data_IF_521461244604
#
_entry.id   IF_521461244604
#
_cell.length_a   1.000
_cell.length_b   1.000
_cell.length_c   1.000
_cell.angle_alpha   90.00
_cell.angle_beta   90.00
_cell.angle_gamma   90.00
#
_symmetry.space_group_name_H-M   'P 1'
#
loop_
_entity.id
_entity.type
_entity.pdbx_description
1 polymer ?
#
# COMPACT_ATOMS: atom_id res chain seq x y z
N UNK A 1 9.41 -14.83 -24.97
CA UNK A 1 7.98 -15.46 -24.13
C UNK A 1 7.07 -14.63 -23.79
N UNK A 2 6.45 -14.07 -24.10
CA UNK A 2 5.76 -13.07 -23.95
C UNK A 2 4.73 -13.42 -22.77
N UNK A 3 4.44 -12.75 -21.67
CA UNK A 3 3.75 -12.70 -20.10
C UNK A 3 1.79 -12.62 -20.73
N UNK A 4 1.26 -13.45 -21.42
CA UNK A 4 0.10 -13.54 -21.35
C UNK A 4 -0.27 -12.22 -20.45
N UNK A 5 -1.08 -11.46 -20.81
CA UNK A 5 -2.10 -9.88 -20.30
C UNK A 5 -3.23 -11.36 -20.03
N UNK A 6 -3.51 -11.21 -18.65
CA UNK A 6 -4.61 -12.23 -18.80
C UNK A 6 -5.97 -11.29 -18.79
N UNK A 7 -6.92 -12.19 -19.93
CA UNK A 7 -7.95 -11.87 -19.95
C UNK A 7 -8.71 -10.90 -18.81
N UNK A 8 -8.59 -11.58 -18.07
CA UNK A 8 -8.97 -10.64 -16.46
C UNK A 8 -9.04 -9.34 -16.78
N UNK A 9 -7.50 -8.66 -16.84
CA UNK A 9 -6.96 -7.36 -16.71
C UNK A 9 -7.61 -6.59 -17.65
N UNK A 10 -7.45 -7.21 -19.48
CA UNK A 10 -8.21 -6.47 -20.33
C UNK A 10 -9.92 -6.01 -19.99
N UNK A 11 -10.76 -6.90 -19.36
CA UNK A 11 -11.86 -6.28 -19.28
C UNK A 11 -12.55 -6.10 -18.00
N UNK A 12 -11.47 -5.50 -17.10
CA UNK A 12 -11.31 -4.95 -15.65
C UNK A 12 -11.84 -3.39 -15.79
N UNK A 13 -12.42 -2.32 -15.31
CA UNK A 13 -13.15 -0.98 -15.49
C UNK A 13 -12.56 -0.12 -14.39
N UNK A 14 -12.33 0.44 -14.05
CA UNK A 14 -11.75 1.18 -12.93
C UNK A 14 -13.23 2.20 -13.03
N UNK A 15 -13.91 2.70 -11.18
CA UNK A 15 -14.79 3.23 -11.10
C UNK A 15 -14.79 4.39 -11.40
N UNK A 16 -15.27 5.64 -11.84
CA UNK A 16 -15.59 6.75 -12.38
C UNK A 16 -14.99 8.03 -11.37
N UNK A 17 -14.87 7.78 -10.14
CA UNK A 17 -14.22 8.39 -8.93
C UNK A 17 -12.54 7.73 -9.27
N UNK A 18 -12.36 6.72 -9.45
CA UNK A 18 -10.98 6.77 -9.74
C UNK A 18 -10.14 6.36 -10.82
N UNK A 19 -10.87 7.45 -11.83
CA UNK A 19 -10.00 7.65 -13.33
C UNK A 19 -8.64 8.31 -13.48
N UNK A 20 -7.80 7.61 -13.58
CA UNK A 20 -6.54 7.67 -13.75
C UNK A 20 -6.28 9.49 -14.51
N UNK A 21 -5.12 10.05 -14.04
CA UNK A 21 -4.89 11.30 -14.07
C UNK A 21 -5.87 12.04 -13.56
N UNK A 22 -7.00 11.83 -12.84
CA UNK A 22 -7.99 12.30 -11.37
C UNK A 22 -6.63 12.63 -9.86
N UNK A 23 -7.13 13.02 -9.21
CA UNK A 23 -6.48 14.04 -8.37
C UNK A 23 -5.92 12.32 -7.11
N UNK A 24 -7.16 11.91 -7.23
CA UNK A 24 -6.95 10.59 -6.06
C UNK A 24 -6.42 9.49 -6.57
N UNK A 25 -6.73 9.04 -7.43
CA UNK A 25 -5.72 7.80 -8.33
C UNK A 25 -4.28 8.22 -8.54
N UNK A 26 -4.28 9.38 -8.90
CA UNK A 26 -3.30 9.91 -9.54
C UNK A 26 -1.93 9.73 -8.05
N UNK A 27 -2.86 10.47 -6.98
CA UNK A 27 -1.79 10.47 -5.92
C UNK A 27 -1.41 9.36 -5.33
N UNK A 28 -2.24 8.43 -5.64
CA UNK A 28 -2.49 6.76 -4.82
C UNK A 28 -1.26 5.77 -5.81
N UNK A 29 -1.18 6.18 -7.02
CA UNK A 29 -0.24 5.45 -8.32
C UNK A 29 1.12 6.27 -7.51
N UNK A 30 1.06 7.74 -7.44
CA UNK A 30 2.59 8.37 -7.25
C UNK A 30 3.15 8.00 -6.07
N UNK A 31 2.64 7.35 -4.97
CA UNK A 31 2.84 6.81 -3.88
C UNK A 31 3.11 5.62 -4.15
N UNK A 32 2.95 4.86 -4.92
CA UNK A 32 3.20 3.16 -5.11
C UNK A 32 5.01 3.32 -5.01
N UNK A 33 5.28 2.48 -4.37
CA UNK A 33 7.22 2.69 -4.67
C UNK A 33 7.44 1.91 -6.00
N UNK A 34 7.04 1.24 -6.79
CA UNK A 34 7.45 0.70 -7.93
C UNK A 34 7.63 2.15 -8.75
N UNK A 35 6.22 3.10 -8.62
CA UNK A 35 6.11 4.47 -9.39
C UNK A 35 7.31 5.15 -9.23
N UNK A 36 7.68 5.19 -7.73
CA UNK A 36 8.76 6.32 -7.03
C UNK A 36 10.06 5.83 -7.98
N UNK A 37 10.25 4.68 -7.99
CA UNK A 37 11.48 3.93 -8.54
C UNK A 37 11.42 4.66 -9.59
N UNK A 38 10.21 3.72 -10.41
CA UNK A 38 9.95 4.42 -11.78
C UNK A 38 10.52 5.87 -12.40
N UNK A 39 9.88 6.33 -11.92
CA UNK A 39 9.96 8.20 -11.84
C UNK A 39 11.04 8.11 -11.78
N UNK A 40 11.90 8.45 -10.30
CA UNK A 40 13.41 8.26 -9.56
C UNK A 40 14.59 8.09 -10.73
N UNK A 41 13.91 6.97 -11.42
CA UNK A 41 15.34 6.34 -12.49
C UNK A 41 15.31 7.04 -13.74
N UNK A 42 13.88 6.97 -14.50
CA UNK A 42 13.58 7.41 -15.88
C UNK A 42 14.24 9.01 -15.55
N UNK A 43 14.25 10.16 -14.47
CA UNK A 43 14.33 11.47 -14.65
C UNK A 43 16.05 11.43 -13.44
N UNK A 44 16.53 10.46 -12.71
CA UNK A 44 17.54 10.84 -12.21
C UNK A 44 18.68 9.78 -12.32
N UNK A 45 18.24 8.64 -13.20
CA UNK A 45 19.36 7.50 -13.45
C UNK A 45 19.81 6.70 -11.99
N UNK A 46 18.74 6.69 -11.11
CA UNK A 46 18.91 6.15 -9.65
C UNK A 46 18.60 4.66 -9.48
N UNK A 47 18.91 3.84 -8.83
CA UNK A 47 18.88 2.67 -8.58
C UNK A 47 17.24 2.69 -7.31
N UNK A 48 16.58 1.64 -7.87
CA UNK A 48 15.58 1.15 -7.01
C UNK A 48 15.56 1.55 -5.62
N UNK A 49 14.85 1.77 -4.59
CA UNK A 49 14.31 2.46 -3.32
C UNK A 49 15.20 3.80 -2.53
N UNK A 50 16.44 4.15 -4.02
CA UNK A 50 16.89 5.25 -3.49
C UNK A 50 16.61 6.42 -3.36
N UNK A 51 14.51 6.51 -3.57
CA UNK A 51 13.80 7.79 -2.75
C UNK A 51 12.14 7.28 -2.51
N UNK A 52 11.85 8.02 -1.36
CA UNK A 52 11.01 7.15 -0.15
C UNK A 52 9.98 8.59 -0.55
N UNK A 53 8.96 8.20 -0.19
CA UNK A 53 7.62 9.65 -0.07
C UNK A 53 7.72 10.86 1.24
N UNK A 54 8.48 11.95 0.63
CA UNK A 54 7.95 13.00 2.20
C UNK A 54 6.85 13.53 2.45
N UNK A 55 6.95 14.53 3.55
CA UNK A 55 6.32 15.33 3.70
C UNK A 55 6.03 16.67 2.54
N UNK A 56 4.43 16.46 2.49
CA UNK A 56 4.42 17.48 1.90
C UNK A 56 3.38 18.79 2.34
N UNK A 57 2.93 18.72 3.63
CA UNK A 57 2.13 19.81 4.14
C UNK A 57 3.43 20.70 4.84
N UNK A 58 3.13 22.19 4.86
CA UNK A 58 3.80 22.98 5.27
C UNK A 58 3.33 24.26 5.44
N UNK A 59 2.64 24.21 6.49
CA UNK A 59 2.03 25.73 6.99
C UNK A 59 0.76 26.49 6.22
N UNK A 60 0.11 25.37 5.94
CA UNK A 60 -0.91 26.15 5.12
C UNK A 60 -1.02 26.18 3.28
N UNK A 61 0.23 25.42 3.25
CA UNK A 61 0.52 25.08 1.46
C UNK A 61 0.51 23.39 1.48
N UNK A 62 -0.02 22.93 0.32
CA UNK A 62 0.22 21.49 0.42
C UNK A 62 0.40 21.31 -0.83
N UNK A 63 1.50 20.26 -1.17
CA UNK A 63 1.91 19.66 -2.34
C UNK A 63 1.28 18.33 -3.19
N UNK A 64 1.03 18.28 -4.08
CA UNK A 64 0.76 16.64 -4.69
C UNK A 64 1.83 15.90 -4.08
N UNK A 65 2.74 15.73 -4.36
CA UNK A 65 3.87 14.43 -3.64
C UNK A 65 5.04 15.52 -4.01
N UNK A 66 5.90 14.64 -3.22
CA UNK A 66 7.52 15.00 -2.58
C UNK A 66 7.90 13.61 -2.69
N UNK A 67 9.02 13.13 -3.31
CA UNK A 67 10.03 11.83 -3.30
C UNK A 67 11.56 12.87 -2.69
N UNK A 68 11.45 12.19 -1.26
CA UNK A 68 12.65 12.46 -0.95
C UNK A 68 13.89 11.61 -0.88
N UNK A 69 15.27 11.61 -1.43
CA UNK A 69 16.26 10.50 -0.67
C UNK A 69 15.88 9.76 0.30
N UNK A 70 16.31 8.80 0.14
CA UNK A 70 16.89 7.93 1.39
C UNK A 70 17.91 8.38 1.97
N UNK A 71 18.28 7.87 3.13
CA UNK A 71 18.91 8.53 4.28
C UNK A 71 20.58 8.30 3.54
N UNK A 72 20.52 7.05 2.77
CA UNK A 72 22.15 6.81 2.56
C UNK A 72 22.22 7.70 1.13
N UNK A 73 21.81 8.69 0.44
CA UNK A 73 21.67 9.53 -0.79
C UNK A 73 21.18 11.35 -0.58
N UNK A 74 21.00 11.35 1.09
CA UNK A 74 20.27 12.36 0.94
C UNK A 74 21.05 13.55 0.47
N UNK A 75 22.57 13.39 0.63
CA UNK A 75 23.51 14.45 0.04
C UNK A 75 24.26 14.57 -1.32
N UNK A 76 23.37 13.83 -1.70
CA UNK A 76 24.06 13.93 -3.75
C UNK A 76 22.68 14.10 -3.86
N UNK A 77 21.71 13.81 -3.48
CA UNK A 77 20.24 13.79 -4.98
C UNK A 77 19.32 14.37 -4.44
N UNK A 78 18.95 15.77 -5.46
CA UNK A 78 18.15 16.69 -4.83
C UNK A 78 16.65 16.08 -4.49
N UNK A 79 15.53 16.72 -3.77
CA UNK A 79 14.17 16.17 -3.75
C UNK A 79 13.54 16.61 -4.99
N UNK A 80 12.25 15.45 -5.56
CA UNK A 80 11.65 15.66 -6.40
C UNK A 80 10.13 15.75 -6.36
N UNK A 81 9.76 17.41 -6.52
CA UNK A 81 8.56 17.92 -6.32
C UNK A 81 7.68 17.13 -7.92
N UNK A 82 6.50 17.12 -7.30
CA UNK A 82 5.80 16.35 -8.13
C UNK A 82 4.35 16.69 -8.42
N UNK A 83 3.21 17.75 -9.34
CA UNK A 83 1.96 17.92 -9.12
C UNK A 83 1.79 17.84 -10.60
N UNK A 84 0.42 17.33 -10.71
CA UNK A 84 -0.42 16.63 -11.30
C UNK A 84 -1.58 17.98 -11.49
N UNK A 85 -1.96 18.09 -12.38
CA UNK A 85 -2.37 19.36 -12.65
C UNK A 85 -4.09 19.43 -14.03
N UNK A 86 -5.17 19.58 -13.39
CA UNK A 86 -6.18 19.57 -14.93
C UNK A 86 -5.30 20.69 -15.64
N UNK A 87 -5.47 21.84 -15.22
CA UNK A 87 -4.57 22.84 -16.31
C UNK A 87 -3.67 23.52 -15.54
N UNK A 88 -3.06 23.93 -16.43
CA UNK A 88 -1.59 24.30 -16.22
C UNK A 88 -1.99 25.89 -16.34
N UNK A 89 -1.63 26.55 -15.73
CA UNK A 89 -1.79 28.07 -15.91
C UNK A 89 -1.28 29.28 -14.99
N UNK A 90 -0.56 30.17 -14.90
CA UNK A 90 0.21 31.21 -14.46
C UNK A 90 -0.21 30.98 -13.11
N UNK A 91 -1.44 31.41 -12.64
CA UNK A 91 -1.54 30.65 -10.63
C UNK A 91 -1.16 29.25 -10.40
N UNK A 92 -1.41 28.44 -11.12
CA UNK A 92 -0.58 27.59 -10.54
C UNK A 92 0.52 27.47 -10.76
N UNK A 93 1.77 28.21 -11.89
CA UNK A 93 2.91 28.49 -12.07
C UNK A 93 3.57 29.13 -11.04
N UNK A 94 2.30 29.79 -10.30
CA UNK A 94 2.72 31.28 -9.12
C UNK A 94 2.72 30.07 -7.27
N UNK A 95 1.88 29.13 -7.90
CA UNK A 95 2.01 28.44 -6.63
C UNK A 95 3.21 27.15 -6.37
N UNK A 96 3.10 26.76 -7.76
CA UNK A 96 4.08 25.63 -7.43
C UNK A 96 5.69 26.32 -7.27
N UNK A 97 6.15 27.56 -7.50
CA UNK A 97 7.23 28.45 -7.31
C UNK A 97 6.85 28.41 -5.78
N UNK A 98 6.27 28.56 -5.34
CA UNK A 98 6.14 28.89 -3.47
C UNK A 98 6.56 27.16 -3.17
N UNK A 99 5.58 26.25 -3.48
CA UNK A 99 6.19 24.51 -3.28
C UNK A 99 7.85 24.61 -3.30
N UNK A 100 8.12 24.63 -4.41
CA UNK A 100 10.02 24.44 -4.41
C UNK A 100 11.01 24.85 -3.70
N UNK A 101 10.10 26.67 -3.24
CA UNK A 101 11.14 27.40 -2.69
C UNK A 101 10.55 26.76 -0.65
N UNK A 102 9.29 26.23 -0.52
CA UNK A 102 9.42 25.25 0.52
C UNK A 102 9.99 24.50 0.80
N UNK A 103 10.27 23.32 -0.16
CA UNK A 103 11.50 22.66 0.10
C UNK A 103 12.73 22.81 -0.13
N UNK A 104 13.27 24.12 -0.48
CA UNK A 104 14.75 24.68 0.11
C UNK A 104 14.70 24.81 1.09
N UNK A 105 13.45 25.83 1.71
CA UNK A 105 13.51 25.69 3.20
C UNK A 105 13.82 24.74 4.35
N UNK A 106 13.06 23.75 3.78
CA UNK A 106 13.19 22.20 4.46
C UNK A 106 14.46 21.32 4.03
N UNK A 107 14.88 21.24 2.59
CA UNK A 107 15.92 20.33 2.55
C UNK A 107 16.97 21.03 2.06
N UNK A 108 17.24 22.23 2.15
CA UNK A 108 18.26 23.39 1.95
C UNK A 108 18.68 23.15 0.67
N UNK A 109 18.30 22.38 -0.19
CA UNK A 109 18.96 22.36 -1.90
C UNK A 109 17.83 22.20 -2.94
N UNK A 110 17.54 22.86 -4.34
CA UNK A 110 16.90 23.08 -5.15
C UNK A 110 16.22 21.95 -5.29
N UNK A 111 14.89 21.63 -5.70
CA UNK A 111 14.18 20.36 -6.28
C UNK A 111 14.44 19.93 -7.78
N UNK A 112 14.75 19.21 -8.38
CA UNK A 112 13.79 19.13 -9.40
C UNK A 112 12.52 18.67 -9.41
N UNK A 113 11.77 19.63 -10.46
CA UNK A 113 10.17 19.39 -10.81
C UNK A 113 9.64 18.85 -12.11
N UNK A 114 8.45 18.08 -11.47
CA UNK A 114 7.82 17.56 -12.15
C UNK A 114 6.06 17.72 -12.55
N UNK A 115 5.95 18.47 -13.89
CA UNK A 115 4.15 18.71 -13.82
C UNK A 115 4.24 18.25 -14.70
N UNK A 116 2.35 17.61 -14.42
CA UNK A 116 1.97 16.38 -14.98
C UNK A 116 0.82 16.98 -15.60
N UNK A 117 0.31 17.62 -16.72
CA UNK A 117 -0.46 18.33 -17.10
C UNK A 117 -1.70 17.55 -18.19
N UNK A 118 -3.14 17.04 -17.46
CA UNK A 118 -4.01 16.42 -17.52
C UNK A 118 -4.43 16.55 -18.74
N UNK A 119 -5.13 18.24 -18.60
CA UNK A 119 -5.95 18.65 -19.72
C UNK A 119 -5.51 19.45 -20.93
N UNK A 120 -5.04 20.51 -20.10
CA UNK A 120 -5.04 21.87 -20.98
C UNK A 120 -3.24 22.70 -20.35
N UNK A 121 -2.84 23.44 -21.57
CA UNK A 121 -2.20 24.24 -20.57
C UNK A 121 -2.34 25.84 -21.36
N UNK A 122 -2.62 26.89 -20.22
CA UNK A 122 -3.66 27.81 -20.53
C UNK A 122 -3.14 28.84 -20.08
N UNK A 123 -2.59 30.10 -20.96
CA UNK A 123 -3.26 30.16 -22.56
C UNK A 123 -1.78 29.55 -23.19
N UNK A 124 -2.60 28.91 -24.57
CA UNK A 124 -1.40 28.25 -25.57
C UNK A 124 -0.41 28.43 -25.62
N UNK A 125 -0.16 30.13 -26.15
CA UNK A 125 1.36 30.69 -25.94
C UNK A 125 1.88 30.67 -24.91
N UNK A 126 1.81 29.95 -23.93
CA UNK A 126 2.62 29.67 -22.57
C UNK A 126 3.79 28.57 -23.35
N UNK A 127 3.24 28.00 -24.28
CA UNK A 127 3.67 26.45 -24.85
C UNK A 127 4.90 27.63 -25.27
N UNK A 128 4.98 28.47 -26.19
CA UNK A 128 6.47 29.29 -26.85
C UNK A 128 7.27 29.36 -26.12
N UNK A 129 7.08 29.44 -24.37
CA UNK A 129 8.51 29.74 -23.67
C UNK A 129 8.92 28.61 -23.44
N UNK A 130 8.18 27.60 -23.71
CA UNK A 130 9.05 25.95 -23.35
C UNK A 130 9.79 25.25 -24.71
N UNK A 131 10.61 24.18 -23.89
CA UNK A 131 11.61 23.86 -24.83
C UNK A 131 11.24 22.50 -24.32
N UNK A 132 11.70 21.40 -25.80
CA UNK A 132 12.01 19.75 -25.45
C UNK A 132 13.05 20.13 -24.65
N UNK A 133 12.95 18.61 -23.63
CA UNK A 133 14.43 18.96 -22.67
C UNK A 133 15.12 17.95 -23.65
N UNK A 134 15.21 16.99 -24.21
CA UNK A 134 16.49 16.30 -24.72
C UNK A 134 15.53 15.85 -26.50
N UNK A 135 16.77 14.99 -27.37
CA UNK A 135 15.95 15.14 -27.96
C UNK A 135 15.71 13.77 -28.54
N UNK A 136 15.70 12.59 -27.20
CA UNK A 136 15.39 11.18 -26.64
C UNK A 136 13.82 11.38 -25.68
N UNK A 137 13.81 12.84 -25.24
CA UNK A 137 12.18 13.06 -24.30
C UNK A 137 12.27 14.13 -25.07
N UNK A 138 11.58 13.96 -26.65
CA UNK A 138 10.91 15.49 -27.17
C UNK A 138 9.70 15.88 -26.74
N UNK A 139 8.97 14.87 -25.77
CA UNK A 139 7.30 15.18 -25.02
C UNK A 139 8.05 15.76 -23.88
N UNK A 140 9.16 15.95 -22.66
CA UNK A 140 9.40 16.13 -21.83
C UNK A 140 9.62 17.72 -22.22
N UNK A 141 9.37 18.89 -21.75
CA UNK A 141 9.25 19.95 -22.23
C UNK A 141 10.21 20.36 -20.35
N UNK A 142 11.01 21.96 -20.73
CA UNK A 142 11.66 22.21 -19.71
C UNK A 142 10.83 24.16 -19.76
N UNK A 143 10.93 24.28 -18.35
CA UNK A 143 10.30 25.30 -17.89
C UNK A 143 11.46 26.61 -17.37
N UNK A 144 11.41 27.44 -17.98
CA UNK A 144 12.34 27.97 -17.13
C UNK A 144 12.10 28.58 -16.01
N UNK A 145 13.39 27.95 -14.83
CA UNK A 145 13.20 27.56 -12.98
C UNK A 145 14.25 28.20 -12.43
N UNK A 146 14.87 29.29 -13.42
CA UNK A 146 16.35 29.64 -12.30
C UNK A 146 15.76 30.04 -11.47
N UNK A 147 16.36 29.99 -10.09
CA UNK A 147 16.58 29.99 -8.67
C UNK A 147 16.06 29.69 -7.87
N UNK A 148 14.62 28.70 -8.56
CA UNK A 148 13.65 28.04 -7.88
C UNK A 148 13.79 26.53 -7.65
N UNK A 149 14.36 26.29 -9.12
CA UNK A 149 14.50 24.27 -9.00
C UNK A 149 15.57 24.33 -9.38
N UNK A 150 16.07 22.76 -9.59
CA UNK A 150 17.31 22.61 -10.29
C UNK A 150 17.23 22.26 -12.05
N UNK A 151 15.89 21.26 -12.45
CA UNK A 151 15.24 21.37 -13.68
C UNK A 151 13.80 21.54 -13.31
N UNK A 152 12.44 22.43 -13.50
CA UNK A 152 11.36 22.16 -14.09
C UNK A 152 10.65 21.71 -15.47
N UNK A 153 10.51 20.57 -15.33
CA UNK A 153 9.79 19.46 -16.15
C UNK A 153 8.43 19.54 -16.47
N UNK A 154 7.85 19.86 -17.80
CA UNK A 154 6.26 19.80 -17.86
C UNK A 154 6.17 18.49 -19.20
N UNK A 155 5.16 17.71 -18.95
CA UNK A 155 4.12 16.78 -19.58
C UNK A 155 2.66 17.08 -19.90
N UNK A 156 2.40 17.12 -20.98
CA UNK A 156 0.84 17.16 -21.19
C UNK A 156 0.30 16.59 -22.25
N UNK A 157 -0.89 16.45 -22.69
CA UNK A 157 -1.34 16.03 -23.92
C UNK A 157 -0.75 17.07 -24.84
N UNK A 158 -0.58 18.19 -24.78
CA UNK A 158 -0.14 19.11 -25.82
C UNK A 158 1.10 19.10 -26.38
N UNK A 159 2.39 18.14 -25.33
CA UNK A 159 3.76 17.80 -25.58
C UNK A 159 4.00 16.46 -26.06
N UNK A 160 3.05 15.84 -25.82
CA UNK A 160 3.35 13.93 -25.92
C UNK A 160 3.34 14.10 -27.75
N UNK A 161 2.35 14.39 -28.12
CA UNK A 161 2.17 14.77 -30.01
C UNK A 161 1.45 12.76 -29.93
N UNK A 162 1.57 12.80 -31.30
CA UNK A 162 0.76 11.66 -31.81
C UNK A 162 1.90 10.30 -31.61
N UNK A 163 1.63 9.22 -30.70
CA UNK A 163 2.35 7.77 -30.69
C UNK A 163 2.29 6.85 -31.46
N UNK A 164 3.04 6.36 -31.84
CA UNK A 164 2.82 5.13 -32.40
C UNK A 164 2.60 3.85 -31.99
N UNK A 165 1.15 3.42 -31.69
CA UNK A 165 0.31 2.23 -31.17
C UNK A 165 1.67 0.98 -31.16
N UNK A 166 2.46 0.83 -32.35
CA UNK A 166 2.76 -0.42 -32.05
C UNK A 166 4.30 -0.55 -31.49
N UNK A 167 4.69 0.92 -30.68
CA UNK A 167 6.05 0.39 -30.02
C UNK A 167 5.84 0.60 -28.84
N UNK A 168 7.22 -0.16 -28.18
CA UNK A 168 7.12 -0.04 -26.64
C UNK A 168 7.48 1.55 -26.19
N UNK A 169 6.71 1.97 -25.71
CA UNK A 169 7.09 3.13 -25.13
C UNK A 169 8.25 3.16 -23.83
N UNK A 170 8.68 4.78 -24.04
CA UNK A 170 9.72 5.09 -22.70
C UNK A 170 8.75 4.57 -21.57
N UNK A 171 9.03 4.27 -20.37
CA UNK A 171 8.40 3.87 -19.02
C UNK A 171 7.64 4.85 -18.52
N UNK A 172 8.22 6.18 -18.39
CA UNK A 172 7.85 7.33 -18.26
C UNK A 172 6.95 8.22 -18.80
N UNK A 173 7.22 7.70 -20.16
CA UNK A 173 6.04 8.37 -21.35
C UNK A 173 5.14 7.31 -21.18
N UNK A 174 5.23 6.31 -20.79
CA UNK A 174 3.95 5.38 -20.20
C UNK A 174 3.07 5.91 -19.48
N UNK A 175 3.44 6.15 -18.59
CA UNK A 175 3.18 6.81 -16.95
C UNK A 175 2.26 7.86 -17.52
N UNK A 176 3.23 9.16 -18.34
CA UNK A 176 2.25 10.04 -18.72
C UNK A 176 0.91 9.89 -19.68
N UNK A 177 0.97 8.54 -20.38
CA UNK A 177 0.33 8.78 -21.30
C UNK A 177 -0.89 7.63 -20.38
N UNK A 178 -0.80 6.73 -19.71
CA UNK A 178 -1.64 6.87 -18.76
C UNK A 178 -2.38 7.75 -17.99
N UNK A 179 -2.07 8.34 -17.48
CA UNK A 179 -2.35 9.77 -16.52
C UNK A 179 -3.10 10.09 -17.54
N UNK A 180 -3.01 10.96 -18.69
CA UNK A 180 -3.33 11.91 -19.54
C UNK A 180 -4.19 11.38 -20.53
N UNK A 181 -4.41 10.53 -20.79
CA UNK A 181 -5.44 9.55 -21.41
C UNK A 181 -6.26 9.31 -20.84
N UNK A 182 -6.57 9.55 -19.35
CA UNK A 182 -7.84 8.71 -18.43
C UNK A 182 -8.76 8.21 -18.99
N UNK A 183 -8.29 6.56 -19.69
CA UNK A 183 -8.79 5.70 -19.92
C UNK A 183 -8.92 4.68 -18.36
N UNK A 184 -10.70 4.63 -18.62
CA UNK A 184 -10.81 3.40 -16.98
C UNK A 184 -10.10 2.02 -16.95
N UNK A 185 -10.03 1.41 -18.51
CA UNK A 185 -9.79 -0.01 -18.30
C UNK A 185 -7.87 0.33 -19.60
N UNK A 186 -7.88 -0.89 -19.49
CA UNK A 186 -6.49 -1.36 -20.54
C UNK A 186 -7.01 -1.62 -21.25
N UNK A 187 -7.92 -2.75 -21.93
CA UNK A 187 -8.23 -2.46 -23.25
C UNK A 187 -9.05 -1.15 -24.06
N UNK A 188 -9.20 -0.19 -22.91
CA UNK A 188 -9.55 1.12 -23.98
C UNK A 188 -8.70 2.11 -24.31
N UNK A 189 -7.45 1.78 -23.97
CA UNK A 189 -5.55 2.48 -23.89
C UNK A 189 -5.52 2.55 -25.21
N UNK A 190 -4.28 3.75 -25.48
CA UNK A 190 -3.49 3.19 -26.94
C UNK A 190 -2.77 2.34 -27.02
N UNK A 191 -1.95 1.61 -25.93
CA UNK A 191 -0.91 0.79 -25.99
C UNK A 191 -1.42 0.02 -24.72
N UNK A 192 -2.33 -1.21 -25.21
CA UNK A 192 -3.28 -1.89 -23.83
C UNK A 192 -2.03 -2.97 -23.85
N UNK A 193 -1.01 -3.40 -24.96
CA UNK A 193 0.28 -4.31 -24.68
C UNK A 193 1.24 -3.90 -23.97
N UNK A 194 1.60 -2.24 -23.69
CA UNK A 194 3.11 -2.19 -23.26
C UNK A 194 3.25 -2.58 -21.40
N UNK A 195 4.24 -3.13 -21.14
CA UNK A 195 4.43 -3.63 -19.96
C UNK A 195 4.31 -2.62 -18.73
N UNK A 196 4.86 -1.45 -18.86
CA UNK A 196 4.29 -0.08 -18.20
C UNK A 196 3.05 -0.19 -17.80
N UNK A 197 2.60 0.05 -18.86
CA UNK A 197 0.91 0.03 -18.93
C UNK A 197 0.11 -0.72 -18.00
N UNK A 198 0.44 -2.31 -18.57
CA UNK A 198 -0.05 -3.20 -18.24
C UNK A 198 0.41 -2.90 -16.27
N UNK A 199 1.46 -2.78 -15.91
CA UNK A 199 2.08 -2.81 -14.63
C UNK A 199 0.92 -1.59 -14.25
N UNK A 200 0.63 -0.34 -14.29
CA UNK A 200 0.13 0.40 -13.66
C UNK A 200 -1.13 0.13 -13.54
N UNK A 201 -1.97 -0.28 -14.58
CA UNK A 201 -3.54 -0.98 -14.33
C UNK A 201 -3.74 -1.96 -13.57
N UNK A 202 -2.59 -2.61 -13.40
CA UNK A 202 -2.39 -3.42 -12.33
C UNK A 202 -2.25 -2.92 -10.89
N UNK A 203 -1.76 -2.10 -10.51
CA UNK A 203 -1.33 -1.02 -9.73
C UNK A 203 -2.67 -0.49 -9.32
N UNK A 204 -3.06 0.21 -10.04
CA UNK A 204 -4.69 0.54 -9.93
C UNK A 204 -6.17 -0.25 -9.67
N UNK A 205 -5.80 -1.03 -9.98
CA UNK A 205 -7.01 -2.28 -9.88
C UNK A 205 -6.90 -2.94 -8.11
N UNK A 206 -5.04 -2.66 -8.29
CA UNK A 206 -4.72 -3.28 -6.46
C UNK A 206 -5.77 -1.88 -5.28
N UNK A 207 -5.37 -0.70 -6.04
CA UNK A 207 -5.42 -0.23 -5.01
C UNK A 207 -7.02 0.28 -4.63
N UNK A 208 -7.47 0.36 -5.93
CA UNK A 208 -8.60 0.81 -5.97
C UNK A 208 -10.07 -0.30 -5.59
N UNK A 209 -9.69 -1.65 -5.62
CA UNK A 209 -10.49 -2.80 -5.49
C UNK A 209 -9.74 -3.35 -4.46
N UNK A 210 -9.68 -3.21 -3.06
CA UNK A 210 -9.48 -4.49 -2.03
C UNK A 210 -10.63 -5.58 -1.99
N UNK A 211 -11.39 -5.73 -2.97
CA UNK A 211 -11.82 -7.07 -2.89
C UNK A 211 -11.02 -7.61 -4.31
N UNK A 212 -10.49 -7.51 -5.00
CA UNK A 212 -9.47 -8.15 -5.42
C UNK A 212 -8.42 -8.61 -4.80
N UNK A 213 -8.14 -8.15 -4.08
CA UNK A 213 -6.78 -8.44 -2.78
C UNK A 213 -7.86 -9.59 -1.69
N UNK A 214 -9.13 -9.49 -1.60
CA UNK A 214 -10.28 -10.18 -0.75
C UNK A 214 -10.03 -11.90 -1.86
N UNK A 215 -10.56 -11.18 -3.01
CA UNK A 215 -10.80 -12.37 -3.70
C UNK A 215 -9.87 -13.36 -4.03
N UNK A 216 -8.05 -12.63 -4.24
CA UNK A 216 -7.22 -13.20 -4.61
C UNK A 216 -6.76 -14.39 -3.25
N UNK A 217 -6.84 -13.88 -1.75
CA UNK A 217 -6.97 -14.02 -0.67
C UNK A 217 -7.15 -14.99 -0.31
N UNK A 218 -8.65 -14.97 -1.01
CA UNK A 218 -9.76 -16.16 -0.72
C UNK A 218 -9.73 -17.34 -1.81
N UNK A 219 -9.51 -17.47 -2.86
CA UNK A 219 -9.12 -18.36 -3.78
C UNK A 219 -8.05 -18.63 -3.55
N UNK A 220 -6.70 -18.21 -2.76
CA UNK A 220 -5.50 -18.81 -2.60
C UNK A 220 -5.42 -19.60 -0.85
N UNK A 221 -6.64 -19.15 -0.58
CA UNK A 221 -7.36 -19.88 0.68
C UNK A 221 -7.74 -21.22 0.52
N UNK A 222 -8.56 -21.16 -0.10
CA UNK A 222 -9.48 -22.11 -1.19
C UNK A 222 -8.68 -23.16 -1.89
N UNK A 223 -7.83 -22.69 -2.07
CA UNK A 223 -6.83 -23.53 -2.62
C UNK A 223 -6.42 -24.34 -2.24
N UNK A 224 -5.65 -24.07 -0.71
CA UNK A 224 -4.87 -24.15 0.12
C UNK A 224 -5.43 -25.15 1.23
N UNK A 225 -6.94 -24.91 1.19
CA UNK A 225 -7.68 -25.80 1.88
C UNK A 225 -8.16 -27.40 0.99
N UNK A 226 -8.17 -26.81 -0.36
CA UNK A 226 -8.52 -27.78 -1.17
C UNK A 226 -6.91 -28.91 -0.99
N UNK A 227 -6.00 -28.64 -1.16
CA UNK A 227 -4.80 -29.04 -1.62
C UNK A 227 -4.51 -30.11 0.09
N UNK A 228 -4.72 -29.44 0.72
CA UNK A 228 -4.47 -29.90 1.89
C UNK A 228 -5.23 -31.19 2.19
N UNK A 229 -6.52 -31.02 1.91
CA UNK A 229 -7.89 -32.37 2.71
C UNK A 229 -7.37 -32.89 1.18
N UNK A 230 -7.23 -32.65 0.16
CA UNK A 230 -6.80 -33.73 -0.73
C UNK A 230 -5.90 -34.82 -0.16
N UNK A 231 -4.93 -33.91 0.52
CA UNK A 231 -3.45 -34.72 0.94
C UNK A 231 -3.27 -35.64 2.34
N UNK A 232 -4.50 -34.96 2.92
CA UNK A 232 -5.22 -35.99 3.91
C UNK A 232 -6.41 -37.14 3.54
N UNK A 233 -6.74 -36.74 2.61
CA UNK A 233 -7.65 -38.27 1.78
C UNK A 233 -6.67 -39.39 1.42
N UNK A 234 -6.00 -39.10 -0.10
CA UNK A 234 -4.67 -39.73 -0.11
C UNK A 234 -3.92 -40.35 0.57
N UNK A 235 -3.69 -39.57 1.84
CA UNK A 235 -2.76 -40.45 3.19
C UNK A 235 -3.47 -41.61 3.56
N UNK A 236 -4.91 -41.11 4.36
CA UNK A 236 -5.92 -42.06 4.68
C UNK A 236 -6.32 -43.21 3.35
N UNK A 237 -6.57 -43.00 2.23
CA UNK A 237 -6.76 -43.77 1.27
C UNK A 237 -4.75 -44.85 1.52
N UNK A 238 -4.03 -44.43 0.95
CA UNK A 238 -2.54 -45.29 1.32
C UNK A 238 -3.17 -46.30 2.78
N UNK A 239 -3.10 -45.63 3.50
CA UNK A 239 -3.47 -46.40 5.33
C UNK A 239 -4.04 -47.82 4.67
N UNK A 240 -5.30 -47.25 4.34
CA UNK A 240 -6.21 -48.29 4.18
C UNK A 240 -5.86 -49.15 3.19
N UNK A 241 -5.40 -48.94 2.44
CA UNK A 241 -4.78 -49.97 1.53
C UNK A 241 -3.44 -50.81 1.61
N UNK A 242 -2.76 -50.03 2.53
CA UNK A 242 -1.64 -50.95 3.31
C UNK A 242 -2.22 -51.58 4.40
N UNK A 243 -3.23 -52.06 4.93
CA UNK A 243 -3.96 -52.79 6.07
C UNK A 243 -3.85 -52.20 7.32
N UNK A 244 -3.31 -51.32 7.51
CA UNK A 244 -2.98 -50.70 9.22
C UNK A 244 -4.53 -49.94 9.68
N UNK A 245 -4.24 -50.74 10.91
CA UNK A 245 -5.05 -50.03 12.15
C UNK A 245 -5.95 -48.42 11.96
N UNK A 246 -7.37 -49.01 12.40
CA UNK A 246 -8.82 -48.03 12.28
C UNK A 246 -8.13 -46.42 13.11
N UNK A 247 -7.75 -46.93 14.23
CA UNK A 247 -7.20 -46.10 15.04
C UNK A 247 -6.16 -44.61 14.51
N UNK A 248 -5.51 -45.39 13.83
CA UNK A 248 -4.52 -44.07 12.67
C UNK A 248 -5.51 -43.77 11.57
N UNK A 249 -6.20 -44.44 11.06
CA UNK A 249 -7.55 -43.36 9.96
C UNK A 249 -7.81 -42.20 10.88
N UNK A 250 -8.64 -42.82 12.17
CA UNK A 250 -9.79 -41.93 12.49
C UNK A 250 -9.18 -40.56 12.75
N UNK A 251 -7.72 -40.62 13.52
CA UNK A 251 -6.69 -39.32 14.15
C UNK A 251 -6.18 -38.93 12.52
N UNK A 252 -6.13 -39.31 11.21
CA UNK A 252 -5.66 -38.55 10.28
C UNK A 252 -7.24 -37.94 9.84
N UNK A 253 -8.66 -38.30 9.94
CA UNK A 253 -9.82 -37.80 9.68
C UNK A 253 -10.22 -36.52 10.84
N UNK A 254 -9.83 -37.27 12.08
CA UNK A 254 -9.67 -35.57 12.94
C UNK A 254 -9.06 -34.44 12.98
N UNK A 255 -8.38 -34.78 12.56
CA UNK A 255 -7.47 -33.49 12.29
C UNK A 255 -7.54 -32.47 10.97
N UNK A 256 -8.15 -33.65 9.95
CA UNK A 256 -8.86 -32.88 9.02
C UNK A 256 -10.25 -32.20 9.33
N UNK A 257 -11.16 -32.64 9.59
CA UNK A 257 -11.95 -31.85 10.91
C UNK A 257 -11.62 -30.89 11.78
N UNK A 258 -10.84 -30.70 12.69
CA UNK A 258 -10.25 -29.62 13.27
C UNK A 258 -9.71 -28.63 12.16
N UNK A 259 -8.74 -28.49 11.12
CA UNK A 259 -8.36 -28.11 10.24
C UNK A 259 -9.30 -27.36 9.91
N UNK A 260 -10.21 -28.00 9.30
CA UNK A 260 -11.50 -27.06 8.80
C UNK A 260 -12.42 -26.48 9.58
N UNK A 261 -12.64 -27.03 10.84
CA UNK A 261 -13.32 -26.43 12.02
C UNK A 261 -12.57 -24.58 12.30
N UNK A 262 -11.26 -24.74 12.04
CA UNK A 262 -10.31 -23.67 12.64
C UNK A 262 -10.35 -22.34 11.34
N UNK A 263 -10.15 -22.88 10.19
CA UNK A 263 -10.09 -21.93 9.05
C UNK A 263 -11.93 -21.84 9.44
N UNK A 264 -13.06 -22.65 9.21
CA UNK A 264 -14.32 -21.82 8.95
C UNK A 264 -13.91 -20.74 10.40
N UNK A 265 -13.95 -21.02 11.36
CA UNK A 265 -13.75 -20.11 12.34
C UNK A 265 -13.26 -18.50 11.69
N UNK A 266 -12.21 -18.66 11.44
CA UNK A 266 -11.46 -17.85 10.32
C UNK A 266 -12.05 -16.57 9.63
N UNK A 267 -13.00 -17.38 8.46
CA UNK A 267 -13.38 -16.92 7.32
C UNK A 267 -14.81 -15.98 8.05
N UNK A 268 -15.16 -17.10 8.88
CA UNK A 268 -16.37 -16.51 9.61
C UNK A 268 -16.21 -14.75 10.75
N UNK A 269 -15.48 -14.66 11.46
CA UNK A 269 -15.09 -13.47 12.13
C UNK A 269 -14.64 -12.28 11.22
N UNK A 270 -14.06 -12.23 9.50
CA UNK A 270 -13.91 -11.40 9.03
C UNK A 270 -15.22 -9.91 8.51
N UNK A 271 -16.54 -11.06 8.38
CA UNK A 271 -17.82 -11.01 8.01
C UNK A 271 -18.59 -9.80 8.63
N UNK A 272 -17.99 -9.82 10.37
CA UNK A 272 -18.83 -9.39 11.28
C UNK A 272 -18.30 -7.70 12.25
N UNK A 273 -17.27 -7.12 10.64
CA UNK A 273 -16.68 -5.76 11.38
C UNK A 273 -17.37 -4.73 10.74
N UNK A 274 -18.62 -4.67 10.30
CA UNK A 274 -19.27 -3.55 9.61
C UNK A 274 -20.08 -2.53 10.77
N UNK A 275 -19.10 -1.93 11.46
CA UNK A 275 -19.35 -1.02 12.67
C UNK A 275 -17.91 -0.30 12.54
N UNK A 276 -18.31 0.85 13.19
CA UNK A 276 -17.01 2.10 12.81
C UNK A 276 -16.75 1.61 14.62
N UNK A 277 -15.16 1.99 14.37
CA UNK A 277 -14.66 2.43 15.27
C UNK A 277 -13.18 2.41 15.03
N UNK A 278 -12.15 3.24 15.06
CA UNK A 278 -10.36 3.59 14.89
C UNK A 278 -9.76 2.45 14.99
N UNK A 279 -9.12 3.00 13.66
CA UNK A 279 -8.01 1.75 13.39
C UNK A 279 -6.97 1.77 14.29
N UNK A 280 -6.48 0.59 15.17
CA UNK A 280 -4.95 -0.11 15.19
C UNK A 280 -4.21 -0.55 13.69
N UNK A 281 -2.95 -0.29 13.79
CA UNK A 281 -1.75 -0.26 12.81
C UNK A 281 -2.20 -1.95 12.15
N UNK A 282 -2.54 -2.22 10.99
CA UNK A 282 -2.22 -3.04 10.15
C UNK A 282 -0.99 -3.87 10.19
N UNK A 283 -1.14 -5.12 10.79
CA UNK A 283 0.04 -5.84 10.70
C UNK A 283 0.44 -6.49 9.56
N UNK A 284 1.60 -7.10 8.60
CA UNK A 284 1.69 -7.36 7.36
C UNK A 284 1.47 -8.96 8.05
N UNK A 285 0.57 -9.63 6.42
CA UNK A 285 0.44 -11.02 6.30
C UNK A 285 1.87 -11.84 6.14
N UNK A 286 2.63 -11.86 6.46
CA UNK A 286 3.96 -12.55 6.00
C UNK A 286 3.73 -14.25 6.88
N UNK A 287 4.13 -15.33 6.24
CA UNK A 287 4.43 -16.66 7.05
C UNK A 287 5.29 -16.12 8.13
N UNK A 288 4.81 -16.34 9.20
CA UNK A 288 5.41 -15.58 10.92
C UNK A 288 6.65 -16.63 10.52
N UNK A 289 7.76 -16.21 10.15
CA UNK A 289 8.82 -16.87 11.35
C UNK A 289 8.48 -17.13 12.31
N UNK A 290 8.56 -18.33 13.52
CA UNK A 290 8.20 -18.56 14.47
C UNK A 290 8.63 -17.76 15.66
N UNK A 291 7.78 -16.48 15.66
CA UNK A 291 8.13 -15.66 16.64
C UNK A 291 7.84 -16.43 18.11
N UNK A 292 8.93 -16.82 19.25
CA UNK A 292 8.40 -17.57 19.80
C UNK A 292 7.42 -16.71 21.40
N UNK A 293 6.12 -17.07 21.48
CA UNK A 293 4.93 -17.01 22.45
C UNK A 293 5.98 -16.57 23.64
N UNK A 294 6.22 -15.36 23.97
CA UNK A 294 6.15 -15.30 24.76
C UNK A 294 5.06 -15.18 25.92
N UNK A 295 5.08 -16.01 26.51
CA UNK A 295 4.00 -16.56 28.23
C UNK A 295 4.54 -14.75 28.46
N UNK A 296 3.85 -13.99 28.63
CA UNK A 296 3.42 -12.74 29.84
C UNK A 296 2.77 -13.95 31.23
N UNK A 297 4.31 -14.29 31.83
CA UNK A 297 3.60 -15.12 33.31
C UNK A 297 3.32 -13.26 34.24
N UNK A 298 2.53 -13.95 34.52
CA UNK A 298 1.78 -12.70 35.34
C UNK A 298 2.80 -12.34 36.44
N UNK A 299 3.42 -11.21 36.43
CA UNK A 299 4.21 -10.62 37.77
C UNK A 299 3.94 -11.43 39.20
N UNK A 300 4.35 -11.41 40.08
CA UNK A 300 4.33 -11.86 41.56
C UNK A 300 3.62 -10.70 42.67
N UNK A 301 3.97 -9.57 41.95
CA UNK A 301 3.34 -7.91 42.45
C UNK A 301 2.22 -7.96 42.04
N UNK A 302 1.59 -7.79 40.56
CA UNK A 302 0.53 -8.15 39.86
C UNK A 302 -0.19 -9.46 40.51
N UNK A 303 0.47 -10.68 40.98
CA UNK A 303 -1.02 -11.42 40.86
C UNK A 303 -1.50 -11.03 42.61
N UNK A 304 -0.19 -10.71 43.23
CA UNK A 304 -0.87 -10.77 44.62
C UNK A 304 -1.73 -9.40 45.13
N UNK A 305 -1.53 -8.61 44.33
CA UNK A 305 -2.42 -7.63 44.14
C UNK A 305 -3.79 -7.86 43.49
N UNK A 306 -4.35 -8.72 42.43
CA UNK A 306 -5.74 -9.04 42.27
C UNK A 306 -5.99 -9.81 43.61
N UNK A 307 -5.20 -10.87 43.86
CA UNK A 307 -5.61 -11.85 44.78
C UNK A 307 -6.03 -11.09 46.41
N UNK A 308 -5.24 -10.01 46.83
CA UNK A 308 -5.87 -8.87 47.60
C UNK A 308 -7.46 -8.62 47.61
N UNK A 309 -6.92 -7.95 46.02
CA UNK A 309 -8.32 -7.30 45.74
C UNK A 309 -9.81 -8.57 45.79
N UNK A 310 -9.60 -9.59 45.29
CA UNK A 310 -10.20 -10.63 45.36
C UNK A 310 -10.75 -11.36 46.75
N UNK A 311 -9.69 -11.18 47.59
CA UNK A 311 -10.27 -11.30 49.12
C UNK A 311 -10.62 -10.28 49.64
N UNK A 312 -11.08 -9.25 49.13
CA UNK A 312 -11.57 -8.12 49.80
C UNK A 312 -13.16 -8.01 49.11
N UNK A 313 -13.33 -8.52 47.97
CA UNK A 313 -14.43 -8.38 47.05
C UNK A 313 -15.70 -9.63 47.60
N UNK A 314 -17.00 -9.21 48.27
CA UNK A 314 -18.23 -9.30 48.24
C UNK A 314 -18.47 -10.45 47.46
N UNK A 315 -18.96 -11.38 46.98
CA UNK A 315 -19.25 -12.13 45.59
C UNK A 315 -18.36 -12.10 44.56
N UNK A 316 -19.29 -12.02 42.80
CA UNK A 316 -18.23 -12.63 41.92
C UNK A 316 -17.25 -11.43 41.85
N UNK A 317 -16.23 -11.55 41.38
CA UNK A 317 -14.78 -10.82 41.31
C UNK A 317 -15.28 -9.69 40.10
N UNK A 318 -15.09 -8.24 40.18
CA UNK A 318 -15.09 -7.72 38.82
C UNK A 318 -13.84 -7.38 38.66
N UNK A 319 -12.96 -7.81 37.65
CA UNK A 319 -12.42 -8.00 36.86
C UNK A 319 -12.45 -6.46 36.30
N UNK A 320 -12.89 -5.68 36.18
CA UNK A 320 -12.73 -4.63 35.27
C UNK A 320 -12.40 -3.02 35.97
N UNK A 321 -12.79 -3.61 37.59
CA UNK A 321 -12.51 -2.41 38.89
C UNK A 321 -10.75 -2.91 39.25
N UNK A 322 -11.00 -4.50 39.17
CA UNK A 322 -9.36 -4.53 39.77
C UNK A 322 -8.53 -3.80 39.18
N UNK A 323 -8.57 -4.42 37.14
CA UNK A 323 -7.38 -3.58 36.58
C UNK A 323 -7.98 -2.20 36.75
N UNK A 324 -8.86 -1.31 37.28
CA UNK A 324 -8.92 0.05 37.17
C UNK A 324 -7.90 0.49 38.12
N UNK A 325 -8.54 -0.80 39.50
CA UNK A 325 -7.71 -0.21 40.51
C UNK A 325 -5.78 -0.45 40.68
N UNK A 326 -5.44 -1.52 39.70
CA UNK A 326 -4.31 -2.11 39.95
C UNK A 326 -3.26 -0.87 39.16
N UNK A 327 -4.05 -0.37 37.95
CA UNK A 327 -3.46 0.99 37.17
C UNK A 327 -3.28 1.96 38.01
N UNK A 328 -4.10 2.58 38.46
CA UNK A 328 -4.23 3.52 39.38
C UNK A 328 -2.94 3.76 40.65
N UNK A 329 -2.75 2.55 40.79
CA UNK A 329 -1.41 2.22 42.25
C UNK A 329 -0.18 1.92 41.01
N UNK A 330 -0.20 1.97 39.64
CA UNK A 330 1.02 1.86 38.78
C UNK A 330 1.63 0.15 38.89
N UNK A 331 0.28 -0.24 38.86
CA UNK A 331 0.27 -2.12 38.84
C UNK A 331 -0.46 -2.49 38.09
N UNK A 332 -0.46 -3.62 37.35
CA UNK A 332 -1.24 -4.23 36.13
C UNK A 332 -1.27 -3.45 34.68
N UNK A 333 -0.27 -2.61 34.67
CA UNK A 333 -0.39 -1.76 33.66
C UNK A 333 0.49 -2.50 32.44
N UNK A 334 0.77 -3.99 32.51
CA UNK A 334 1.00 -5.02 31.24
C UNK A 334 -0.49 -5.67 30.87
N UNK A 335 -1.58 -5.21 31.30
CA UNK A 335 -3.22 -5.37 30.86
C UNK A 335 -3.53 -4.42 30.27
N UNK A 336 -4.46 -4.62 29.32
CA UNK A 336 -5.10 -3.31 28.39
C UNK A 336 -6.53 -3.88 28.94
N UNK A 337 -7.06 -5.39 29.02
CA UNK A 337 -8.23 -5.48 29.13
C UNK A 337 -8.68 -6.38 30.24
N UNK A 338 -9.67 -6.39 31.29
CA UNK A 338 -10.09 -6.66 32.06
C UNK A 338 -10.14 -8.54 32.15
N UNK A 339 -9.72 -9.13 30.68
CA UNK A 339 -9.68 -10.40 30.46
C UNK A 339 -9.40 -11.02 30.29
N UNK A 340 -8.12 -10.54 29.59
CA UNK A 340 -6.23 -10.69 29.66
C UNK A 340 -5.98 -10.52 30.75
N UNK A 341 -6.71 -9.92 32.28
CA UNK A 341 -6.14 -9.99 33.52
C UNK A 341 -6.66 -11.28 34.36
N UNK A 342 -7.97 -11.45 33.73
CA UNK A 342 -8.81 -12.50 34.32
C UNK A 342 -8.10 -14.12 33.77
N UNK A 343 -7.52 -13.96 32.61
CA UNK A 343 -7.22 -14.99 31.68
C UNK A 343 -5.80 -15.75 32.21
N UNK A 344 -4.88 -14.28 32.40
CA UNK A 344 -3.54 -14.41 32.84
C UNK A 344 -3.22 -15.24 34.57
N UNK A 345 -4.69 -14.40 35.46
CA UNK A 345 -4.72 -14.87 36.73
C UNK A 345 -5.03 -16.10 36.86
N UNK A 346 -6.11 -16.68 36.18
CA UNK A 346 -6.61 -18.15 36.43
C UNK A 346 -5.56 -18.92 35.45
N UNK A 347 -4.57 -18.68 35.28
CA UNK A 347 -3.72 -19.89 34.52
C UNK A 347 -2.88 -20.22 35.42
N UNK A 348 -2.34 -19.42 36.68
CA UNK A 348 -1.68 -19.34 38.02
C UNK A 348 -2.07 -20.09 39.24
N UNK A 349 -3.50 -20.45 38.79
CA UNK A 349 -4.08 -21.51 39.64
C UNK A 349 -4.45 -23.28 39.24
N UNK A 350 -3.61 -23.35 37.72
CA UNK A 350 -3.75 -24.40 37.22
C UNK A 350 -2.71 -25.14 37.23
#
# INVERSE_FOLDING_TARGET
MEAAVSDNLLTQTLPSEYIPGGDRLSRMILKNQKVVDLVSHNLMDTSSGSYMIGDTDWNSTRSDILYIPAKASLTSLPPLLIEVQNTIDAPFLQRLISYSLNVVKVYKTLPVVLVIGINKISPSSMLLEFNSSSPDKPWLFNIPCTIWAKHCYLVSKETIGDQNRDTTVNPLLALFLFLTEQQQSLYLHTHPHDPTIIQLYQIAFSLVSPDYTYEENYAKAAETICDTNEKLFKRALDKISTGMDVDRIKRICERGIEYNREIKYRLQDNETSSQELDFPHRLPLGPSSKKKIQKHTMSDQDFKFAQDFKSKSVGRMNWKMCLQAGQNKGLLTSYRTSESLRVSYSSRHF
#
